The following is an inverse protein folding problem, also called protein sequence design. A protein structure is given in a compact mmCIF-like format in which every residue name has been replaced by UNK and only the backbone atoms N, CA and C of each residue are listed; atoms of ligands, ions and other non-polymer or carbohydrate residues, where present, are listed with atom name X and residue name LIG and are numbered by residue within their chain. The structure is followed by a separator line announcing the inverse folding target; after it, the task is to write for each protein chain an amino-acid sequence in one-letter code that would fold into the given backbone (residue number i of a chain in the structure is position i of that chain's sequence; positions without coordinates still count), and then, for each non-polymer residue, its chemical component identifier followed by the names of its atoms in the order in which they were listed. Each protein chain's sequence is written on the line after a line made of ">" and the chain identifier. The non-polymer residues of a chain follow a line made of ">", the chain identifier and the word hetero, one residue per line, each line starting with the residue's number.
data_IF_555942452732
#
_entry.id   IF_555942452732
#
_cell.length_a   1.000
_cell.length_b   1.000
_cell.length_c   1.000
_cell.angle_alpha   90.00
_cell.angle_beta   90.00
_cell.angle_gamma   90.00
#
_symmetry.space_group_name_H-M   'P 1'
#
loop_
_entity.id
_entity.type
_entity.pdbx_description
1 polymer ?
#
# COMPACT_ATOMS: atom_id res chain seq x y z
N UNK A 1 -25.24 -71.44 -10.51
CA UNK A 1 -25.95 -70.71 -9.58
C UNK A 1 -24.89 -68.99 -9.76
N UNK A 2 -24.14 -69.18 -10.34
CA UNK A 2 -23.40 -67.67 -10.25
C UNK A 2 -23.52 -66.61 -10.69
N UNK A 3 -24.18 -66.52 -12.07
CA UNK A 3 -24.58 -65.33 -12.96
C UNK A 3 -25.65 -64.61 -12.76
N UNK A 4 -26.34 -64.42 -11.28
CA UNK A 4 -27.22 -64.06 -10.86
C UNK A 4 -26.82 -62.38 -9.90
N UNK A 5 -25.67 -62.75 -8.87
CA UNK A 5 -25.15 -62.36 -7.88
C UNK A 5 -24.31 -61.17 -8.64
N UNK A 6 -23.56 -61.26 -9.71
CA UNK A 6 -22.60 -60.66 -10.86
C UNK A 6 -23.83 -59.74 -10.90
N UNK A 7 -24.84 -59.83 -11.72
CA UNK A 7 -26.15 -58.69 -12.57
C UNK A 7 -26.49 -58.08 -10.95
N UNK A 8 -27.00 -58.07 -10.19
CA UNK A 8 -27.11 -57.41 -9.11
C UNK A 8 -26.01 -56.56 -8.68
N UNK A 9 -25.16 -57.05 -8.42
CA UNK A 9 -23.58 -55.69 -7.84
C UNK A 9 -23.44 -54.82 -9.33
N UNK A 10 -23.89 -55.34 -10.53
CA UNK A 10 -23.87 -54.12 -11.53
C UNK A 10 -24.93 -53.17 -11.20
N UNK A 11 -26.20 -53.45 -11.24
CA UNK A 11 -27.51 -52.70 -10.98
C UNK A 11 -27.14 -51.74 -10.01
N UNK A 12 -26.44 -52.28 -8.57
CA UNK A 12 -26.51 -51.22 -7.64
C UNK A 12 -25.45 -50.44 -7.72
N UNK A 13 -24.67 -50.67 -8.55
CA UNK A 13 -22.91 -49.54 -8.63
C UNK A 13 -24.02 -48.54 -9.80
N UNK A 14 -24.43 -48.64 -10.62
CA UNK A 14 -25.51 -47.90 -11.67
C UNK A 14 -26.55 -47.17 -11.20
N UNK A 15 -27.01 -47.75 -9.86
CA UNK A 15 -28.26 -47.19 -9.13
C UNK A 15 -27.77 -45.61 -8.53
N UNK A 16 -26.53 -45.88 -7.94
CA UNK A 16 -25.77 -44.82 -7.11
C UNK A 16 -25.01 -43.90 -7.96
N UNK A 17 -24.80 -44.18 -8.73
CA UNK A 17 -24.27 -42.78 -9.89
C UNK A 17 -25.01 -41.95 -10.44
N UNK A 18 -26.65 -42.31 -10.98
CA UNK A 18 -27.37 -41.85 -11.28
C UNK A 18 -28.00 -40.76 -10.11
N UNK A 19 -28.03 -41.59 -8.66
CA UNK A 19 -28.27 -40.66 -7.92
C UNK A 19 -26.99 -39.55 -6.99
N UNK A 20 -26.26 -39.71 -7.50
CA UNK A 20 -24.92 -38.78 -7.33
C UNK A 20 -25.18 -37.69 -8.42
N UNK A 21 -25.22 -37.75 -9.61
CA UNK A 21 -25.42 -36.96 -10.71
C UNK A 21 -27.04 -36.25 -10.54
N UNK A 22 -27.95 -36.89 -10.17
CA UNK A 22 -29.32 -36.04 -9.62
C UNK A 22 -29.11 -34.99 -8.61
N UNK A 23 -28.38 -35.54 -7.15
CA UNK A 23 -27.80 -34.90 -6.29
C UNK A 23 -27.11 -33.80 -6.30
N UNK A 24 -26.12 -33.57 -7.30
CA UNK A 24 -25.37 -32.62 -7.89
C UNK A 24 -26.11 -31.52 -8.65
N UNK A 25 -26.87 -32.14 -9.69
CA UNK A 25 -27.63 -30.92 -10.30
C UNK A 25 -29.29 -30.44 -9.34
N UNK A 26 -29.25 -31.10 -8.20
CA UNK A 26 -29.86 -30.21 -7.52
C UNK A 26 -29.53 -28.86 -6.37
N UNK A 27 -27.95 -29.68 -6.24
CA UNK A 27 -26.78 -28.51 -5.42
C UNK A 27 -26.84 -27.35 -6.33
N UNK A 28 -26.49 -27.72 -7.53
CA UNK A 28 -26.29 -26.78 -8.78
C UNK A 28 -27.31 -25.79 -8.50
N UNK A 29 -28.38 -26.11 -8.88
CA UNK A 29 -30.21 -25.54 -9.23
C UNK A 29 -29.97 -24.54 -7.92
N UNK A 30 -29.72 -25.18 -6.50
CA UNK A 30 -30.00 -24.49 -5.17
C UNK A 30 -28.65 -23.56 -5.36
N UNK A 31 -27.56 -23.32 -5.36
CA UNK A 31 -26.29 -22.84 -6.29
C UNK A 31 -27.16 -21.56 -7.06
N UNK A 32 -27.44 -20.17 -6.28
CA UNK A 32 -27.81 -18.96 -7.09
C UNK A 32 -26.91 -18.58 -8.02
N UNK A 33 -27.58 -17.45 -8.98
CA UNK A 33 -26.49 -17.01 -9.55
C UNK A 33 -24.94 -16.64 -9.37
N UNK A 34 -24.47 -17.30 -9.62
CA UNK A 34 -22.75 -17.02 -9.47
C UNK A 34 -22.60 -15.28 -9.55
N UNK A 35 -22.37 -14.90 -8.24
CA UNK A 35 -21.88 -13.49 -7.98
C UNK A 35 -20.54 -13.06 -8.07
N UNK A 36 -20.67 -12.18 -8.57
CA UNK A 36 -18.87 -11.00 -8.67
C UNK A 36 -18.05 -10.92 -7.33
N UNK A 37 -17.26 -11.65 -6.84
CA UNK A 37 -17.03 -11.91 -5.29
C UNK A 37 -15.50 -10.46 -5.27
N UNK A 38 -15.82 -9.66 -3.92
CA UNK A 38 -14.70 -8.26 -4.26
C UNK A 38 -13.30 -9.63 -3.87
N UNK A 39 -12.27 -8.67 -4.33
CA UNK A 39 -11.02 -9.32 -4.13
C UNK A 39 -10.39 -8.21 -3.32
N UNK A 40 -9.79 -9.25 -1.90
CA UNK A 40 -9.54 -8.39 -0.48
C UNK A 40 -7.88 -8.54 -0.74
N UNK A 41 -7.09 -8.08 -0.24
CA UNK A 41 -6.07 -8.07 0.30
C UNK A 41 -5.15 -7.85 -0.86
N UNK A 42 -5.00 -6.87 -1.75
CA UNK A 42 -4.21 -6.63 -2.95
C UNK A 42 -2.75 -6.40 -2.44
N UNK A 43 -2.48 -5.59 -1.47
CA UNK A 43 -1.54 -5.47 -0.74
C UNK A 43 -1.57 -6.16 0.84
N UNK A 44 -0.41 -6.00 1.60
CA UNK A 44 -0.75 -6.31 2.91
C UNK A 44 -0.79 -4.89 4.13
N UNK A 45 -0.10 -3.82 3.79
CA UNK A 45 -0.65 -2.91 4.21
C UNK A 45 -0.83 -1.78 4.05
N UNK A 46 -1.00 -0.80 4.51
CA UNK A 46 -1.17 1.01 3.76
C UNK A 46 -0.20 1.30 2.98
N UNK A 47 0.74 0.79 3.22
CA UNK A 47 1.83 1.40 2.79
C UNK A 47 2.99 0.62 2.05
N UNK A 48 3.40 0.47 0.71
CA UNK A 48 4.43 -0.30 0.56
C UNK A 48 5.98 -0.20 1.02
N UNK A 49 6.42 0.85 0.77
CA UNK A 49 7.72 1.63 1.46
C UNK A 49 7.12 2.32 2.29
N UNK A 50 7.26 3.75 1.36
CA UNK A 50 6.56 5.14 1.38
C UNK A 50 5.52 4.90 0.68
N UNK A 51 5.43 4.85 -0.46
CA UNK A 51 4.50 4.96 -1.53
C UNK A 51 2.75 3.88 -0.86
N UNK A 52 1.47 4.69 -0.20
CA UNK A 52 0.95 4.50 -0.19
C UNK A 52 -0.63 3.69 -0.86
N UNK A 53 -0.86 2.38 -0.31
CA UNK A 53 -1.42 1.19 -1.08
C UNK A 53 -2.99 1.52 -1.34
N UNK A 54 -3.43 1.26 -2.09
CA UNK A 54 -5.15 0.90 -2.28
C UNK A 54 -6.00 0.61 -0.58
N UNK A 55 -4.95 -0.19 0.03
CA UNK A 55 -5.89 -0.67 1.37
C UNK A 55 -5.99 0.13 2.67
N UNK A 56 -7.10 -0.07 2.79
CA UNK A 56 -7.55 0.31 4.37
C UNK A 56 -7.60 0.01 5.54
N UNK A 57 -8.09 0.02 6.49
CA UNK A 57 -8.04 -0.28 7.75
C UNK A 57 -9.91 -1.14 7.90
N UNK A 58 -10.21 -1.86 8.11
CA UNK A 58 -11.45 -2.35 8.78
C UNK A 58 -12.56 -1.08 8.74
N UNK A 59 -13.69 -0.95 8.68
CA UNK A 59 -14.35 -0.21 9.52
C UNK A 59 -14.02 -0.35 10.96
N UNK A 60 -14.24 1.28 11.79
CA UNK A 60 -13.94 0.64 13.56
C UNK A 60 -12.76 0.22 13.58
N UNK A 61 -11.40 0.51 13.39
CA UNK A 61 -10.23 0.17 13.09
C UNK A 61 -9.27 1.15 13.07
N UNK A 62 -8.42 1.18 13.61
CA UNK A 62 -7.30 2.55 14.02
C UNK A 62 -5.79 1.41 13.40
N UNK A 63 -4.94 2.09 13.00
CA UNK A 63 -3.72 1.17 13.02
C UNK A 63 -2.86 2.82 13.07
N UNK A 64 -1.77 2.02 13.58
CA UNK A 64 -0.38 2.80 14.05
C UNK A 64 0.33 2.32 13.50
N UNK A 65 1.82 2.82 12.80
CA UNK A 65 2.67 3.01 11.68
C UNK A 65 3.84 3.54 12.62
N UNK A 66 5.00 2.97 12.89
CA UNK A 66 6.23 2.98 13.36
C UNK A 66 6.82 2.81 11.88
N UNK A 67 7.56 4.23 11.09
CA UNK A 67 8.60 4.11 10.21
C UNK A 67 9.93 5.06 10.55
N UNK A 68 11.11 4.08 10.05
CA UNK A 68 12.13 4.16 10.57
C UNK A 68 13.21 4.22 8.87
N UNK A 69 13.92 5.39 9.65
CA UNK A 69 15.54 5.26 8.06
C UNK A 69 16.09 6.06 8.63
N UNK A 70 17.39 4.93 8.45
CA UNK A 70 18.89 4.85 8.78
C UNK A 70 19.50 6.06 8.10
N UNK A 71 20.88 6.50 8.41
CA UNK A 71 21.51 6.98 7.73
C UNK A 71 22.15 6.29 6.28
N UNK A 72 22.77 6.92 5.14
CA UNK A 72 23.34 6.61 4.19
C UNK A 72 24.16 5.61 4.59
N UNK A 73 24.37 4.54 3.66
CA UNK A 73 25.16 2.86 4.12
C UNK A 73 26.39 3.69 3.74
N UNK A 74 26.56 4.59 2.65
CA UNK A 74 28.02 4.83 2.15
C UNK A 74 28.99 6.04 2.98
N UNK A 75 28.08 6.77 4.05
CA UNK A 75 29.24 7.85 4.68
C UNK A 75 29.78 6.99 5.68
N UNK A 76 30.69 7.34 5.49
CA UNK A 76 31.82 6.53 6.13
C UNK A 76 31.35 5.69 7.01
N UNK A 77 31.25 4.38 6.47
CA UNK A 77 30.84 2.91 7.04
C UNK A 77 30.62 2.54 7.76
N UNK A 78 32.23 2.35 8.50
CA UNK A 78 32.79 1.96 9.66
C UNK A 78 32.84 2.97 11.15
N UNK A 79 32.25 4.65 10.46
CA UNK A 79 32.51 5.23 11.32
C UNK A 79 30.77 5.09 11.76
N UNK A 80 30.26 5.31 11.16
CA UNK A 80 28.82 5.58 11.61
C UNK A 80 27.78 4.31 11.48
N UNK A 81 28.53 3.22 12.00
CA UNK A 81 27.90 1.63 11.89
C UNK A 81 26.93 1.43 10.33
N UNK A 82 27.67 1.40 9.31
CA UNK A 82 26.60 1.53 8.19
C UNK A 82 25.32 2.53 8.38
N UNK A 83 25.22 4.17 8.75
CA UNK A 83 24.16 4.73 8.84
C UNK A 83 23.41 4.29 10.13
N UNK A 84 23.65 2.88 10.62
CA UNK A 84 22.70 2.20 12.50
C UNK A 84 22.76 3.66 12.98
N UNK A 85 23.52 4.32 13.33
CA UNK A 85 23.89 5.75 14.64
C UNK A 85 23.06 7.01 14.73
N UNK A 86 22.42 6.92 13.01
CA UNK A 86 21.28 7.83 12.69
C UNK A 86 20.36 7.60 11.93
N UNK A 87 19.13 7.87 12.30
CA UNK A 87 17.77 7.69 11.89
C UNK A 87 17.13 8.61 12.06
N UNK A 88 16.27 8.81 10.99
CA UNK A 88 14.59 9.27 11.03
C UNK A 88 13.27 8.48 11.70
N UNK A 89 12.53 9.50 12.69
CA UNK A 89 11.28 8.79 12.41
C UNK A 89 10.13 9.12 12.33
N UNK A 90 9.36 8.39 11.59
CA UNK A 90 7.71 9.08 11.32
C UNK A 90 7.10 7.89 12.57
N UNK A 91 6.00 8.79 13.31
CA UNK A 91 4.63 8.00 13.61
C UNK A 91 3.79 8.63 12.68
N UNK A 92 2.94 7.55 12.61
CA UNK A 92 1.34 7.83 11.94
C UNK A 92 0.45 6.62 12.80
N UNK A 93 -0.76 7.64 13.13
CA UNK A 93 -2.63 7.14 13.34
C UNK A 93 -3.41 7.14 12.26
N UNK A 94 -3.80 6.30 11.99
CA UNK A 94 -5.08 6.34 10.99
C UNK A 94 -6.56 5.38 11.40
N UNK A 95 -7.52 5.73 11.39
CA UNK A 95 -8.59 5.45 11.90
C UNK A 95 -9.74 5.23 10.68
N UNK A 96 -10.70 4.15 10.58
CA UNK A 96 -11.71 3.89 9.47
C UNK A 96 -12.70 4.33 9.83
N UNK A 97 -13.61 5.37 10.08
CA UNK A 97 -15.36 5.63 10.11
C UNK A 97 -15.92 4.61 9.23
N UNK A 98 -15.22 4.16 8.39
CA UNK A 98 -16.66 3.25 7.70
C UNK A 98 -15.46 2.73 6.41
N UNK A 99 -15.48 1.45 5.21
CA UNK A 99 -15.11 0.75 4.92
C UNK A 99 -14.67 1.58 4.05
N UNK A 100 -15.33 2.37 3.35
CA UNK A 100 -14.55 2.91 2.30
C UNK A 100 -13.68 4.65 2.70
N UNK A 101 -13.57 4.77 4.08
CA UNK A 101 -13.00 5.80 4.15
C UNK A 101 -12.08 5.72 5.43
N UNK A 102 -10.64 5.93 5.27
CA UNK A 102 -9.65 5.88 6.34
C UNK A 102 -9.09 7.72 5.99
N UNK A 103 -8.86 7.94 7.29
CA UNK A 103 -8.35 9.45 7.77
C UNK A 103 -7.36 9.00 8.60
N UNK A 104 -6.03 9.98 8.50
CA UNK A 104 -4.95 9.80 9.32
C UNK A 104 -4.09 11.50 9.23
N UNK A 105 -2.90 10.74 10.46
CA UNK A 105 -2.47 11.99 10.72
C UNK A 105 -0.85 11.48 11.34
N UNK A 106 -0.02 12.30 11.11
CA UNK A 106 1.36 11.31 10.99
C UNK A 106 2.65 12.89 11.70
N UNK A 107 3.56 12.44 12.30
CA UNK A 107 4.74 13.22 12.13
C UNK A 107 6.12 12.57 11.79
N UNK A 108 6.84 13.50 11.10
CA UNK A 108 8.39 12.99 10.80
C UNK A 108 9.28 13.69 11.47
N UNK A 109 10.78 12.96 11.69
CA UNK A 109 11.64 14.15 12.64
C UNK A 109 12.41 14.52 11.56
N UNK A 110 12.55 14.16 10.48
CA UNK A 110 12.53 14.70 9.47
C UNK A 110 12.19 16.05 8.90
N UNK A 111 12.92 17.31 9.06
CA UNK A 111 12.00 18.51 8.55
C UNK A 111 11.06 18.91 9.80
N UNK A 112 11.09 18.24 10.21
CA UNK A 112 10.21 18.24 11.70
C UNK A 112 8.70 18.40 11.06
N UNK A 113 8.61 17.42 10.29
CA UNK A 113 7.09 17.71 9.45
C UNK A 113 5.78 17.07 10.17
N UNK A 114 5.09 17.05 10.29
CA UNK A 114 3.43 17.03 9.96
C UNK A 114 2.83 16.86 9.14
N UNK A 115 1.97 15.77 9.24
CA UNK A 115 0.81 15.56 7.94
C UNK A 115 -0.23 15.19 8.42
N UNK A 116 -1.51 15.22 7.88
CA UNK A 116 -2.61 14.85 8.03
C UNK A 116 -3.35 14.45 6.59
N UNK A 117 -4.09 13.33 6.40
CA UNK A 117 -4.81 12.79 5.05
C UNK A 117 -5.59 11.81 5.42
N UNK A 118 -6.49 12.03 3.98
CA UNK A 118 -7.49 10.94 3.77
C UNK A 118 -7.12 9.96 2.66
N UNK A 119 -7.78 8.58 2.51
CA UNK A 119 -8.35 7.57 1.71
C UNK A 119 -9.82 7.47 1.46
N UNK A 120 -10.27 7.45 0.28
CA UNK A 120 -11.21 7.28 0.03
C UNK A 120 -11.72 6.05 -1.12
N UNK A 121 -11.82 5.04 -1.04
CA UNK A 121 -12.15 3.45 -1.73
C UNK A 121 -13.38 4.21 -2.37
N UNK A 122 -13.05 4.34 -4.00
CA UNK A 122 -13.63 4.33 -5.09
C UNK A 122 -14.41 2.86 -5.76
N UNK A 123 -13.73 2.28 -6.04
CA UNK A 123 -13.92 0.78 -6.31
C UNK A 123 -13.04 -0.49 -5.76
N UNK A 124 -13.65 -1.91 -5.76
CA UNK A 124 -13.03 -2.62 -5.32
C UNK A 124 -13.07 -3.88 -6.85
N UNK A 125 -11.95 -4.11 -7.20
CA UNK A 125 -11.50 -5.39 -7.76
C UNK A 125 -12.27 -6.36 -7.44
N UNK A 126 -13.42 -7.12 -8.60
CA UNK A 126 -13.95 -8.20 -8.60
C UNK A 126 -13.39 -9.80 -8.62
N UNK A 127 -13.10 -10.31 -8.35
CA UNK A 127 -13.26 -11.79 -9.06
C UNK A 127 -14.18 -12.29 -10.40
N UNK A 128 -13.93 -13.00 -11.06
CA UNK A 128 -15.13 -13.32 -11.80
C UNK A 128 -15.55 -14.70 -11.91
N UNK A 129 -16.47 -15.41 -10.93
CA UNK A 129 -16.75 -16.91 -10.81
C UNK A 129 -16.95 -17.32 -12.05
N UNK A 130 -16.90 -18.68 -11.97
CA UNK A 130 -16.77 -19.81 -13.37
C UNK A 130 -18.57 -19.46 -13.57
N UNK A 131 -18.85 -19.35 -14.86
CA UNK A 131 -20.30 -19.15 -15.43
C UNK A 131 -20.96 -17.94 -15.38
N UNK A 132 -20.28 -16.95 -14.85
CA UNK A 132 -20.78 -15.61 -14.61
C UNK A 132 -20.44 -14.43 -16.18
N UNK A 133 -21.29 -14.25 -16.53
CA UNK A 133 -21.24 -13.47 -17.89
C UNK A 133 -21.62 -12.54 -17.92
N UNK A 134 -21.89 -11.57 -16.71
CA UNK A 134 -21.98 -10.39 -16.20
C UNK A 134 -20.82 -9.65 -16.38
N UNK A 135 -20.42 -7.84 -16.08
CA UNK A 135 -19.56 -7.31 -15.96
C UNK A 135 -18.69 -7.53 -14.77
N UNK A 136 -17.37 -7.48 -14.07
CA UNK A 136 -16.52 -7.53 -13.60
C UNK A 136 -15.70 -6.59 -13.09
N UNK A 137 -15.43 -5.36 -12.26
CA UNK A 137 -14.63 -4.69 -11.60
C UNK A 137 -13.10 -5.17 -11.91
N UNK A 138 -12.31 -4.52 -12.86
CA UNK A 138 -11.00 -5.24 -12.86
C UNK A 138 -9.50 -5.01 -11.87
N UNK A 139 -9.94 -3.82 -11.63
CA UNK A 139 -9.01 -3.33 -10.10
C UNK A 139 -9.51 -2.34 -9.26
N UNK A 140 -9.17 -2.19 -8.30
CA UNK A 140 -9.20 -1.35 -7.18
C UNK A 140 -8.78 -0.25 -7.33
N UNK A 141 -9.41 0.83 -7.08
CA UNK A 141 -9.41 2.22 -7.21
C UNK A 141 -9.57 2.98 -5.57
N UNK A 142 -8.45 3.33 -5.12
CA UNK A 142 -8.53 4.40 -4.05
C UNK A 142 -7.35 5.57 -4.11
N UNK A 143 -8.89 7.05 -3.54
CA UNK A 143 -8.10 8.42 -3.93
C UNK A 143 -7.36 8.36 -2.44
N UNK A 144 -6.75 9.39 -2.39
CA UNK A 144 -5.02 9.97 -1.46
C UNK A 144 -5.76 11.06 -1.32
N UNK A 145 -5.40 11.85 -0.26
CA UNK A 145 -5.16 13.20 -0.34
C UNK A 145 -4.53 13.49 0.70
N UNK A 146 -3.49 14.20 0.74
CA UNK A 146 -3.04 14.69 2.15
C UNK A 146 -2.53 16.38 2.29
N UNK A 147 -2.05 16.90 3.61
CA UNK A 147 -1.67 18.43 3.75
C UNK A 147 -0.28 17.78 4.26
N UNK A 148 0.44 18.60 4.16
CA UNK A 148 2.21 18.79 4.73
C UNK A 148 2.41 19.94 5.46
N UNK A 149 2.73 19.65 6.05
CA UNK A 149 3.13 21.20 7.30
C UNK A 149 4.65 21.16 7.65
N UNK A 150 6.02 21.35 6.84
CA UNK A 150 7.27 22.00 7.74
C UNK A 150 7.29 22.62 8.65
N UNK A 151 7.91 22.50 9.89
CA UNK A 151 8.32 22.66 10.81
C UNK A 151 9.22 23.55 11.16
N UNK A 152 10.49 23.36 10.39
CA UNK A 152 11.75 23.90 10.31
C UNK A 152 11.61 25.12 10.28
N UNK A 153 12.34 26.23 10.71
CA UNK A 153 12.49 27.40 10.27
C UNK A 153 13.30 27.68 8.74
N UNK A 154 12.94 28.64 8.08
CA UNK A 154 13.49 29.04 7.41
C UNK A 154 14.59 29.68 7.48
N UNK A 155 15.66 28.71 6.37
CA UNK A 155 17.13 29.23 6.58
C UNK A 155 17.39 30.98 6.07
N UNK A 156 16.34 31.25 5.15
CA UNK A 156 16.75 32.62 4.77
C UNK A 156 16.24 33.98 6.31
N UNK A 157 16.45 35.34 5.57
CA UNK A 157 16.16 36.02 7.25
C UNK A 157 14.55 37.03 6.23
N UNK A 158 14.09 36.34 5.50
CA UNK A 158 12.96 36.77 4.71
C UNK A 158 11.44 36.34 6.04
N UNK A 159 10.17 37.39 6.03
CA UNK A 159 9.04 37.15 6.63
C UNK A 159 8.67 36.33 5.58
N UNK A 160 8.23 34.74 6.26
CA UNK A 160 7.42 33.81 5.46
C UNK A 160 6.36 33.83 5.83
N UNK A 161 4.70 33.64 5.25
CA UNK A 161 3.42 33.46 5.45
C UNK A 161 3.33 31.61 6.20
N UNK A 162 2.94 31.75 7.20
CA UNK A 162 2.46 30.20 7.62
C UNK A 162 2.24 29.32 6.62
N UNK A 163 1.40 29.97 5.41
CA UNK A 163 1.05 29.01 4.55
C UNK A 163 2.42 28.39 3.76
N UNK A 164 3.32 29.30 3.45
CA UNK A 164 4.34 28.93 2.85
C UNK A 164 4.84 27.29 3.09
N UNK A 165 4.71 26.86 4.33
CA UNK A 165 5.12 25.47 4.95
C UNK A 165 4.62 24.61 4.42
N UNK A 166 3.13 25.00 3.76
CA UNK A 166 2.48 23.88 3.63
C UNK A 166 2.46 23.17 1.87
N UNK A 167 2.11 21.82 1.91
CA UNK A 167 2.13 21.18 0.34
C UNK A 167 0.94 20.37 0.61
N UNK A 168 0.47 20.01 -0.83
CA UNK A 168 -0.53 18.83 -0.42
C UNK A 168 -0.21 18.04 -1.66
N UNK A 169 -0.60 16.91 -1.43
CA UNK A 169 -0.43 15.77 -2.24
C UNK A 169 -2.23 15.02 -2.55
N UNK A 170 -2.16 14.39 -3.64
CA UNK A 170 -3.50 14.08 -4.44
C UNK A 170 -3.34 12.88 -5.15
N UNK A 171 -3.50 11.46 -4.92
CA UNK A 171 -2.93 10.52 -5.64
C UNK A 171 -4.28 9.89 -5.96
N UNK A 172 -4.52 9.20 -7.19
CA UNK A 172 -5.22 8.20 -7.68
C UNK A 172 -4.41 6.89 -7.43
N UNK A 173 -4.67 5.90 -6.63
CA UNK A 173 -4.04 4.55 -6.57
C UNK A 173 -5.33 3.65 -7.23
N UNK A 174 -4.65 2.83 -8.54
CA UNK A 174 -5.06 1.80 -8.99
C UNK A 174 -4.05 0.63 -8.94
N UNK A 175 -4.85 -0.32 -8.12
CA UNK A 175 -4.27 -1.09 -7.96
C UNK A 175 -4.52 -2.80 -8.34
N UNK A 176 -4.09 -3.67 -8.83
CA UNK A 176 -4.81 -4.76 -9.63
C UNK A 176 -4.22 -6.45 -8.65
N UNK A 177 -4.96 -7.17 -7.70
CA UNK A 177 -4.05 -8.16 -7.82
C UNK A 177 -4.16 -9.00 -9.00
N UNK A 178 -2.58 -9.89 -9.55
CA UNK A 178 -2.81 -9.83 -11.08
C UNK A 178 -3.41 -11.32 -10.60
N UNK A 179 -2.77 -12.02 -9.62
CA UNK A 179 -2.99 -13.43 -9.40
C UNK A 179 -2.80 -13.90 -7.74
N UNK A 180 -2.34 -14.86 -7.16
CA UNK A 180 -2.44 -15.53 -5.37
C UNK A 180 -1.01 -14.67 -5.35
N UNK A 181 -0.18 -14.41 -5.74
CA UNK A 181 1.23 -14.23 -5.62
C UNK A 181 1.67 -12.49 -6.30
N UNK A 182 1.13 -12.51 -7.06
CA UNK A 182 1.58 -10.55 -7.55
C UNK A 182 0.06 -9.99 -7.90
N UNK A 183 0.44 -8.68 -7.30
CA UNK A 183 -0.15 -7.36 -7.23
C UNK A 183 0.66 -5.95 -7.65
N UNK A 184 0.18 -5.63 -8.59
CA UNK A 184 0.57 -4.44 -9.02
C UNK A 184 -0.08 -2.62 -8.86
N UNK A 185 0.38 -1.65 -8.50
CA UNK A 185 -0.05 -0.41 -8.03
C UNK A 185 0.55 0.40 -8.97
N UNK A 186 -0.38 1.61 -9.92
CA UNK A 186 -0.29 2.52 -10.41
C UNK A 186 -0.93 3.58 -9.72
N UNK A 187 0.24 4.87 -9.75
CA UNK A 187 -0.66 5.86 -8.67
C UNK A 187 -0.42 7.43 -9.43
N UNK A 188 -1.07 7.67 -10.20
CA UNK A 188 -0.81 8.88 -10.91
C UNK A 188 -0.69 10.05 -9.56
N UNK A 189 -0.41 11.04 -9.58
CA UNK A 189 -0.20 11.51 -8.44
C UNK A 189 -0.03 13.60 -8.89
N UNK A 190 -0.84 14.30 -7.90
CA UNK A 190 -0.80 15.90 -8.21
C UNK A 190 0.12 15.90 -6.86
N UNK A 191 1.40 16.83 -6.96
CA UNK A 191 1.74 17.25 -5.84
C UNK A 191 1.81 18.78 -6.49
N UNK A 192 1.07 19.95 -5.21
CA UNK A 192 1.23 21.17 -4.78
C UNK A 192 2.32 22.00 -4.13
N UNK A 193 3.08 22.52 -4.23
CA UNK A 193 3.53 23.39 -2.98
C UNK A 193 3.39 24.65 -3.27
N UNK A 194 2.72 25.11 -1.80
CA UNK A 194 2.58 26.66 -1.68
C UNK A 194 4.25 27.59 -2.14
N UNK A 195 5.05 26.78 -1.51
CA UNK A 195 6.51 27.71 -1.77
C UNK A 195 7.50 26.93 -2.71
N UNK A 196 7.74 27.32 -3.86
CA UNK A 196 8.42 27.23 -4.83
C UNK A 196 9.74 27.68 -4.57
N UNK A 197 11.23 27.10 -5.30
CA UNK A 197 12.25 27.91 -5.30
C UNK A 197 12.64 28.97 -5.82
N UNK A 198 11.91 29.68 -7.44
CA UNK A 198 11.67 30.77 -7.92
C UNK A 198 10.06 31.34 -8.21
N UNK A 199 10.39 32.69 -8.51
CA UNK A 199 8.31 33.15 -9.42
C UNK A 199 8.48 32.16 -10.36
N UNK A 200 9.45 31.65 -11.11
CA UNK A 200 8.96 30.97 -12.55
C UNK A 200 8.55 29.87 -12.14
N UNK A 201 8.99 28.70 -11.20
CA UNK A 201 8.49 27.11 -10.74
C UNK A 201 7.08 27.29 -11.21
N UNK A 202 6.85 26.22 -10.65
CA UNK A 202 5.61 25.65 -10.72
C UNK A 202 4.90 25.66 -9.55
N UNK A 203 3.84 25.61 -8.97
CA UNK A 203 3.32 25.37 -7.72
C UNK A 203 2.78 23.60 -8.29
N UNK A 204 2.22 23.25 -8.91
CA UNK A 204 1.31 21.94 -9.27
C UNK A 204 2.70 21.15 -9.89
N UNK A 205 2.60 19.97 -9.42
CA UNK A 205 3.38 19.15 -10.24
C UNK A 205 3.10 17.66 -10.27
N UNK A 206 3.38 17.19 -11.60
CA UNK A 206 2.83 15.96 -11.46
C UNK A 206 3.81 14.43 -11.62
N UNK A 207 3.67 13.35 -11.26
CA UNK A 207 4.36 12.11 -11.10
C UNK A 207 3.19 11.25 -10.68
N UNK A 208 4.35 10.06 -10.76
CA UNK A 208 3.72 8.72 -10.93
C UNK A 208 3.92 7.42 -9.74
N UNK A 209 3.82 6.79 -9.09
CA UNK A 209 3.83 6.30 -8.35
C UNK A 209 4.26 4.65 -9.29
N UNK A 210 4.78 3.57 -8.94
CA UNK A 210 4.50 2.07 -9.41
C UNK A 210 4.59 1.24 -8.17
N UNK A 211 4.14 0.38 -8.06
CA UNK A 211 4.08 -0.38 -6.64
C UNK A 211 4.21 -1.65 -6.74
N UNK A 212 5.11 -2.64 -6.49
CA UNK A 212 4.55 -4.36 -7.11
C UNK A 212 4.62 -5.00 -5.23
N UNK A 213 4.13 -5.50 -5.17
CA UNK A 213 4.14 -7.13 -3.81
C UNK A 213 3.99 -8.51 -4.42
N UNK A 214 5.22 -8.78 -4.69
CA UNK A 214 5.43 -10.39 -4.68
C UNK A 214 5.43 -11.20 -3.35
N UNK A 215 4.20 -12.39 -3.34
CA UNK A 215 3.97 -13.19 -2.60
C UNK A 215 4.54 -14.21 -2.91
N UNK A 216 5.63 -14.70 -2.02
CA UNK A 216 6.30 -16.22 -2.54
C UNK A 216 5.94 -17.07 -1.38
N UNK A 217 5.67 -16.69 0.59
CA UNK A 217 5.09 -17.71 1.37
C UNK A 217 4.41 -17.43 1.95
N UNK A 218 2.86 -17.62 2.63
CA UNK A 218 2.30 -17.33 3.46
C UNK A 218 2.25 -16.13 3.98
N UNK A 219 3.37 -15.62 4.69
CA UNK A 219 4.33 -14.65 5.90
C UNK A 219 5.09 -13.84 5.01
N UNK A 220 5.14 -14.25 3.65
CA UNK A 220 6.66 -13.36 3.54
C UNK A 220 6.32 -12.77 1.73
N UNK A 221 6.42 -11.37 1.78
CA UNK A 221 6.62 -10.90 -0.07
C UNK A 221 7.72 -9.93 0.06
N UNK A 222 7.99 -10.26 -1.04
CA UNK A 222 9.22 -9.25 -1.77
C UNK A 222 7.92 -8.27 -2.39
N UNK A 223 8.62 -6.41 -2.10
CA UNK A 223 8.23 -5.38 -2.16
C UNK A 223 9.09 -4.69 -2.87
N UNK A 224 8.34 -3.86 -4.05
CA UNK A 224 9.22 -2.46 -4.64
C UNK A 224 8.40 -1.28 -5.23
N UNK A 225 8.44 -0.74 -4.65
CA UNK A 225 8.28 0.71 -5.45
C UNK A 225 9.28 1.68 -6.40
N UNK A 226 8.47 2.53 -6.82
CA UNK A 226 9.49 3.95 -7.78
C UNK A 226 8.79 4.63 -7.99
N UNK A 227 9.03 6.15 -7.94
CA UNK A 227 8.23 7.49 -7.88
C UNK A 227 8.81 8.54 -8.76
N UNK A 228 8.07 8.62 -10.25
CA UNK A 228 8.90 9.47 -11.34
C UNK A 228 7.85 10.53 -11.22
N UNK A 229 8.63 11.38 -11.22
CA UNK A 229 8.09 13.28 -11.44
C UNK A 229 8.82 14.11 -11.58
N UNK A 230 7.78 15.17 -12.28
CA UNK A 230 8.53 16.36 -12.61
C UNK A 230 8.42 17.69 -10.77
N UNK A 231 9.52 18.24 -10.27
CA UNK A 231 9.24 18.96 -9.81
C UNK A 231 10.28 20.02 -9.68
N UNK A 232 9.78 21.09 -8.90
CA UNK A 232 10.47 22.52 -9.20
C UNK A 232 12.02 22.42 -8.48
N UNK A 233 12.62 21.79 -7.56
CA UNK A 233 13.90 21.16 -7.22
C UNK A 233 14.56 21.04 -7.67
N UNK A 234 15.99 21.36 -7.82
CA UNK A 234 17.06 21.00 -8.40
C UNK A 234 17.42 19.92 -7.48
N UNK A 235 18.20 18.86 -8.40
CA UNK A 235 18.96 17.53 -7.95
C UNK A 235 17.78 16.71 -7.04
N UNK A 236 16.66 16.88 -7.59
CA UNK A 236 15.80 15.72 -6.92
C UNK A 236 16.00 14.31 -8.34
N UNK A 237 15.68 13.10 -7.76
CA UNK A 237 16.11 11.74 -8.28
C UNK A 237 14.32 11.10 -8.02
N UNK A 238 14.53 9.80 -8.99
CA UNK A 238 13.13 9.15 -8.40
C UNK A 238 13.60 7.95 -7.12
N UNK A 239 12.38 8.15 -6.32
CA UNK A 239 12.56 7.55 -5.37
C UNK A 239 12.43 6.40 -5.65
N UNK A 240 13.05 5.14 -5.43
CA UNK A 240 13.39 3.71 -5.39
C UNK A 240 13.47 2.75 -4.42
N UNK A 241 12.57 1.91 -3.71
CA UNK A 241 12.49 1.19 -2.87
C UNK A 241 12.62 -0.14 -3.05
N UNK A 242 12.79 -1.14 -2.50
CA UNK A 242 12.90 -2.40 -2.83
C UNK A 242 12.72 -3.07 -1.11
N UNK A 243 11.73 -4.35 -0.85
CA UNK A 243 11.54 -4.49 0.66
C UNK A 243 11.21 -6.10 0.71
N UNK A 244 10.98 -6.55 1.96
CA UNK A 244 10.71 -7.83 2.04
C UNK A 244 9.08 -7.34 3.51
N UNK A 245 8.24 -8.29 3.09
CA UNK A 245 7.32 -8.01 4.28
C UNK A 245 7.15 -9.50 5.05
N UNK A 246 7.47 -9.11 6.40
CA UNK A 246 6.75 -10.07 7.36
C UNK A 246 5.68 -10.04 8.12
N UNK A 247 4.69 -10.88 7.96
CA UNK A 247 3.54 -10.94 8.42
C UNK A 247 3.72 -11.79 10.20
N UNK A 248 3.21 -11.22 10.97
CA UNK A 248 3.49 -11.92 12.05
C UNK A 248 2.12 -11.90 12.71
N UNK A 249 0.78 -12.40 13.12
CA UNK A 249 -0.34 -12.55 13.47
C UNK A 249 -1.08 -11.54 13.89
N UNK A 250 -0.45 -10.11 13.99
CA UNK A 250 -0.63 -9.27 14.38
C UNK A 250 -0.08 -7.54 14.13
N UNK A 251 1.35 -7.78 13.75
CA UNK A 251 2.18 -6.87 13.02
C UNK A 251 2.56 -7.15 11.50
N UNK A 252 2.71 -6.60 11.04
CA UNK A 252 3.68 -6.26 9.39
C UNK A 252 5.03 -5.84 9.97
N UNK A 253 5.71 -6.20 9.65
CA UNK A 253 7.03 -5.63 9.24
C UNK A 253 7.62 -5.77 8.16
N UNK A 254 8.18 -4.61 7.53
CA UNK A 254 8.42 -3.90 6.68
C UNK A 254 9.84 -3.76 6.26
N UNK A 255 11.03 -4.53 6.16
CA UNK A 255 12.75 -4.25 5.92
C UNK A 255 12.95 -3.62 4.69
N UNK A 256 13.23 -2.56 4.16
CA UNK A 256 14.00 -2.23 2.86
C UNK A 256 14.79 -0.91 3.05
N UNK A 257 15.58 -1.81 1.67
CA UNK A 257 16.32 -0.23 1.27
C UNK A 257 15.60 0.58 0.39
N UNK A 258 16.34 1.87 0.13
CA UNK A 258 15.88 2.87 -0.03
C UNK A 258 16.74 4.14 -0.83
N UNK A 259 16.80 4.73 -1.48
CA UNK A 259 17.39 6.07 -1.83
C UNK A 259 16.72 7.27 -0.85
N UNK A 260 15.57 7.12 -0.66
CA UNK A 260 14.56 8.07 -0.24
C UNK A 260 14.87 8.38 1.75
N UNK A 261 15.60 8.98 1.77
CA UNK A 261 15.55 9.05 3.51
C UNK A 261 14.43 10.00 4.24
N UNK A 262 13.59 10.79 3.13
CA UNK A 262 12.16 11.36 4.12
C UNK A 262 11.60 10.36 3.54
N UNK A 263 10.16 10.48 4.75
CA UNK A 263 9.00 9.39 4.78
C UNK A 263 8.14 10.45 4.70
N UNK A 264 7.86 12.15 4.40
CA UNK A 264 6.60 12.91 4.35
C UNK A 264 6.49 13.17 2.44
N UNK A 265 5.75 12.92 2.27
CA UNK A 265 4.76 12.79 1.06
C UNK A 265 5.65 13.11 -0.25
N UNK A 266 5.18 14.59 -0.15
CA UNK A 266 6.05 15.70 -0.82
C UNK A 266 7.42 15.47 -1.13
N UNK A 267 8.19 15.75 -0.02
CA UNK A 267 9.39 15.31 0.30
C UNK A 267 10.31 14.25 -0.52
N UNK A 268 9.79 12.69 -0.26
CA UNK A 268 10.12 11.79 -0.75
C UNK A 268 9.94 11.66 -2.08
N UNK A 269 9.00 12.15 -2.43
CA UNK A 269 8.17 12.09 -3.45
C UNK A 269 9.72 13.37 -4.83
N UNK A 270 9.34 14.63 -4.84
CA UNK A 270 10.07 15.60 -4.99
C UNK A 270 11.04 16.31 -4.77
N UNK A 271 11.55 16.19 -3.66
CA UNK A 271 12.76 16.65 -3.22
C UNK A 271 13.65 15.74 -2.59
N UNK A 272 13.72 14.70 -2.82
CA UNK A 272 14.98 13.52 -2.95
C UNK A 272 15.73 13.28 -3.47
N UNK A 273 17.14 13.62 -3.04
CA UNK A 273 18.20 13.95 -3.50
C UNK A 273 19.20 12.73 -3.53
N UNK A 274 18.68 11.79 -2.54
CA UNK A 274 19.78 10.20 -3.10
C UNK A 274 19.35 9.31 -4.55
N UNK A 275 20.72 9.25 -4.83
CA UNK A 275 20.74 8.33 -6.17
C UNK A 275 21.22 6.93 -6.14
N UNK A 276 20.70 6.02 -6.33
CA UNK A 276 20.61 4.92 -6.35
C UNK A 276 22.41 4.29 -6.73
N UNK A 277 22.86 4.83 -8.38
CA UNK A 277 23.84 4.96 -8.91
C UNK A 277 24.91 5.81 -8.00
N UNK A 278 24.63 5.98 -7.72
CA UNK A 278 26.07 6.70 -6.28
C UNK A 278 26.11 5.74 -5.05
N UNK A 279 25.20 5.10 -5.07
CA UNK A 279 25.17 4.26 -3.44
C UNK A 279 24.67 5.04 -2.42
N UNK A 280 23.69 6.13 -2.56
CA UNK A 280 23.01 6.93 -1.52
C UNK A 280 21.72 5.60 -1.28
N UNK A 281 22.22 5.13 -0.49
CA UNK A 281 21.24 4.11 0.14
C UNK A 281 20.43 4.20 1.80
N UNK A 282 19.64 4.11 1.92
CA UNK A 282 19.32 4.03 3.32
C UNK A 282 18.91 3.21 4.00
N UNK A 283 18.63 1.96 4.59
CA UNK A 283 18.09 0.78 5.79
C UNK A 283 16.53 1.62 6.28
N UNK A 284 16.45 0.51 6.49
CA UNK A 284 14.85 1.27 7.23
C UNK A 284 13.77 -0.07 7.55
N UNK A 285 12.94 0.45 8.05
CA UNK A 285 11.52 -0.74 8.13
C UNK A 285 10.67 0.00 8.40
N UNK A 286 9.38 -0.31 8.38
CA UNK A 286 8.02 -0.15 8.75
C UNK A 286 7.41 -1.13 9.92
N UNK A 287 6.52 -1.32 10.53
CA UNK A 287 6.19 -1.24 11.43
C UNK A 287 4.38 -1.44 11.85
N UNK A 288 3.48 -2.04 11.69
CA UNK A 288 2.59 -1.45 11.66
C UNK A 288 1.62 -2.57 12.46
N UNK A 289 0.80 -1.88 13.38
CA UNK A 289 -0.59 -2.63 13.99
C UNK A 289 -1.90 -2.09 13.86
N UNK A 290 -2.84 -2.78 13.51
CA UNK A 290 -4.14 -2.48 13.58
C UNK A 290 -4.51 -2.65 15.03
N UNK A 291 -5.37 -1.97 15.36
CA UNK A 291 -6.09 -2.00 16.78
C UNK A 291 -7.97 -1.76 16.65
N UNK A 292 -8.77 -3.05 16.71
CA UNK A 292 -10.34 -3.10 16.36
C UNK A 292 -10.52 -1.85 18.27
N UNK A 293 -11.31 -1.12 17.68
CA UNK A 293 -12.07 0.12 18.55
C UNK A 293 -13.71 -0.17 18.71
N UNK A 294 -14.12 -1.04 17.68
CA UNK A 294 -15.29 -1.68 18.02
C UNK A 294 -15.72 -2.35 19.60
N UNK A 295 -16.55 -1.97 20.13
CA UNK A 295 -16.66 -2.28 21.78
C UNK A 295 -17.79 -3.46 21.10
N UNK A 296 -17.31 -4.77 21.48
CA UNK A 296 -17.86 -6.24 21.40
C UNK A 296 -18.92 -5.84 22.29
N UNK A 297 -20.21 -5.96 22.19
CA UNK A 297 -21.10 -5.57 22.76
C UNK A 297 -21.95 -6.78 23.49
N UNK A 298 -21.42 -7.57 24.42
CA UNK A 298 -21.47 -9.01 24.84
C UNK A 298 -22.65 -9.46 25.19
#
# INVERSE_FOLDING_TARGET
>A
MKPIITLACIWLIMGNVAAQDDLLADLESLEGPSIAEPVYATFKGSKIVNLQTVELPAEGEGQFIISHRFAALNDRPLYNLFGLDNAQIRFEYSYSPSEVLNIGMGRSSGSKTYDAYMKARLMTQQRRPEGHKGFVIPLTATWYSSMTVVTTPFPDNIDHFASDRLAFVHQLMLARKVNHALSLQLSPTLVHFNLVPTSTDRNDNFGCGLGLRYKFTNRMAFTAETYIGNGPFENHYPATSIGLDLETGGHVFQFHLTNARSMADPQWMLQNPGQWSQGDLFLGFNMSRVFNHKTIER
#
